data_IF_267462911780
#
_entry.id   IF_267462911780
#
_cell.length_a   1.000
_cell.length_b   1.000
_cell.length_c   1.000
_cell.angle_alpha   90.00
_cell.angle_beta   90.00
_cell.angle_gamma   90.00
#
_symmetry.space_group_name_H-M   'P 1'
#
loop_
_entity.id
_entity.type
_entity.pdbx_description
1 polymer ?
#
# COMPACT_ATOMS: atom_id res chain seq x y z
N UNK A 1 17.56 -10.58 -2.16
CA UNK A 1 16.43 -9.73 -2.21
C UNK A 1 15.51 -9.78 -1.54
N UNK A 2 14.29 -8.45 -1.60
CA UNK A 2 13.14 -8.28 -1.18
C UNK A 2 11.97 -7.67 -1.50
N UNK A 3 10.79 -7.73 -0.85
CA UNK A 3 9.69 -7.19 -1.28
C UNK A 3 9.75 -5.87 -0.48
N UNK A 4 8.50 -4.96 -1.23
CA UNK A 4 8.29 -3.95 -1.10
C UNK A 4 6.58 -3.52 -0.82
N UNK A 5 6.48 -2.75 0.29
CA UNK A 5 4.92 -2.36 0.14
C UNK A 5 5.09 -0.94 0.18
N UNK A 6 4.34 -0.33 -0.85
CA UNK A 6 4.79 1.11 -1.03
C UNK A 6 3.02 1.95 -0.78
N UNK A 7 2.83 2.70 0.71
CA UNK A 7 1.48 2.71 0.77
C UNK A 7 1.30 4.28 0.89
N UNK A 8 0.44 4.80 0.37
CA UNK A 8 -0.58 6.61 0.90
C UNK A 8 -1.51 6.09 2.01
N UNK A 9 -0.82 6.37 2.93
CA UNK A 9 -1.94 5.98 4.37
C UNK A 9 -3.13 6.79 4.42
N UNK A 10 -3.00 8.41 3.58
CA UNK A 10 -4.29 8.90 3.77
C UNK A 10 -5.28 8.54 2.91
N UNK A 11 -4.94 8.17 1.96
CA UNK A 11 -5.83 7.25 0.87
C UNK A 11 -6.06 5.80 1.74
N UNK A 12 -5.30 4.99 2.33
CA UNK A 12 -5.64 4.15 3.12
C UNK A 12 -6.66 4.08 4.48
N UNK A 13 -6.79 4.93 5.14
CA UNK A 13 -7.64 5.59 5.72
C UNK A 13 -8.64 6.07 5.50
N UNK A 14 -8.90 6.76 4.45
CA UNK A 14 -10.21 7.15 2.92
C UNK A 14 -10.88 5.75 3.22
N UNK A 15 -10.45 5.16 2.42
CA UNK A 15 -10.95 3.69 1.75
C UNK A 15 -11.63 2.90 3.18
N UNK A 16 -10.54 2.74 4.09
CA UNK A 16 -10.91 2.37 5.31
C UNK A 16 -12.52 2.78 6.20
N UNK A 17 -12.11 4.11 6.19
CA UNK A 17 -13.59 5.25 6.52
C UNK A 17 -14.74 5.05 6.11
N UNK A 18 -14.55 5.25 4.80
CA UNK A 18 -15.93 4.50 3.80
C UNK A 18 -16.22 2.38 4.03
N UNK A 19 -15.26 1.78 3.87
CA UNK A 19 -15.86 0.74 4.27
C UNK A 19 -16.54 0.37 5.60
N UNK A 20 -16.29 0.99 6.81
CA UNK A 20 -16.45 0.99 7.97
C UNK A 20 -18.01 1.48 7.98
N UNK A 21 -17.64 2.87 7.50
CA UNK A 21 -19.25 3.85 7.92
C UNK A 21 -20.03 2.91 6.80
N UNK A 22 -20.06 1.74 5.77
CA UNK A 22 -20.49 1.28 4.55
C UNK A 22 -21.29 -0.23 5.63
N UNK A 23 -19.92 -1.03 5.99
CA UNK A 23 -20.66 -1.90 7.08
C UNK A 23 -21.21 -1.51 8.45
N UNK A 24 -21.12 -0.66 9.09
CA UNK A 24 -21.78 -0.70 10.52
C UNK A 24 -23.26 -0.84 9.96
N UNK A 25 -23.53 0.65 8.88
CA UNK A 25 -24.52 0.87 8.60
C UNK A 25 -24.96 -0.98 8.11
N UNK A 26 -24.73 -1.63 7.45
CA UNK A 26 -25.13 -3.24 7.44
C UNK A 26 -25.57 -3.74 7.97
N UNK A 27 -24.90 -4.01 8.95
CA UNK A 27 -24.61 -5.06 9.96
C UNK A 27 -25.28 -4.69 11.35
N UNK A 28 -25.51 -3.11 11.43
CA UNK A 28 -26.19 -2.79 12.90
C UNK A 28 -24.94 -2.96 13.95
N UNK A 29 -23.95 -2.95 13.60
CA UNK A 29 -22.77 -3.08 14.76
C UNK A 29 -21.34 -2.00 14.28
N UNK A 30 -21.00 -1.30 15.68
CA UNK A 30 -19.58 -1.08 15.31
C UNK A 30 -18.81 -1.55 15.17
N UNK A 31 -17.63 -1.36 14.06
CA UNK A 31 -16.33 -2.11 13.55
C UNK A 31 -15.35 -1.23 14.55
N UNK A 32 -14.70 -1.60 14.87
CA UNK A 32 -13.36 -1.47 15.88
C UNK A 32 -12.43 -0.87 14.97
N UNK A 33 -11.35 -0.04 15.42
CA UNK A 33 -10.12 -0.01 14.25
C UNK A 33 -9.77 -1.47 14.27
N UNK A 34 -8.85 -1.46 12.83
CA UNK A 34 -8.55 -2.85 12.16
C UNK A 34 -6.65 -3.30 12.90
N UNK A 35 -6.67 -4.48 12.57
CA UNK A 35 -5.22 -5.20 12.44
C UNK A 35 -4.66 -4.85 11.61
N UNK A 36 -3.39 -4.27 11.86
CA UNK A 36 -2.73 -2.94 10.73
C UNK A 36 -1.38 -4.69 10.28
N UNK A 37 -0.99 -5.17 11.05
CA UNK A 37 0.16 -6.01 10.96
C UNK A 37 -0.67 -7.05 10.02
N UNK A 38 -2.10 -7.64 10.63
CA UNK A 38 -2.71 -8.64 9.77
C UNK A 38 -3.03 -8.40 8.12
N UNK A 39 -3.30 -6.94 8.30
CA UNK A 39 -3.49 -6.04 6.81
C UNK A 39 -2.30 -6.40 5.73
N UNK A 40 -1.35 -5.62 6.38
CA UNK A 40 0.40 -5.91 5.70
C UNK A 40 0.45 -7.65 5.18
N UNK A 41 0.05 -8.58 5.83
CA UNK A 41 0.03 -10.29 5.25
C UNK A 41 -0.63 -10.24 4.50
N UNK A 42 -2.05 -10.11 4.57
CA UNK A 42 -3.03 -10.09 3.09
C UNK A 42 -2.35 -9.11 2.20
N UNK A 43 -2.01 -7.98 2.36
CA UNK A 43 -1.10 -7.34 0.83
C UNK A 43 0.00 -8.09 0.61
N UNK A 44 0.54 -8.88 1.06
CA UNK A 44 2.06 -9.43 0.85
C UNK A 44 1.60 -10.49 0.13
N UNK A 45 0.57 -11.56 0.76
CA UNK A 45 -0.08 -12.48 0.28
C UNK A 45 -0.98 -12.57 -1.19
N UNK A 46 -1.57 -11.09 -0.85
CA UNK A 46 -2.70 -11.37 -2.58
C UNK A 46 -1.04 -10.40 -3.30
N UNK A 47 -0.06 -9.77 -3.19
CA UNK A 47 0.82 -9.63 -3.91
C UNK A 47 1.87 -10.53 -4.42
N UNK A 48 1.73 -11.92 -3.81
CA UNK A 48 2.72 -13.55 -4.38
C UNK A 48 3.20 -13.60 -3.53
N UNK A 49 3.72 -13.04 -2.51
CA UNK A 49 4.78 -13.33 -1.22
C UNK A 49 4.03 -14.60 -0.67
N UNK A 50 4.63 -15.57 -0.21
CA UNK A 50 4.68 -17.24 0.37
C UNK A 50 4.91 -17.09 1.93
N UNK A 51 4.77 -18.21 2.31
CA UNK A 51 5.57 -18.24 3.60
C UNK A 51 6.36 -19.06 3.40
N UNK A 52 7.49 -18.29 4.31
CA UNK A 52 8.98 -18.53 4.12
C UNK A 52 9.78 -17.43 4.77
N UNK A 53 11.24 -17.50 5.08
CA UNK A 53 12.44 -16.36 5.17
C UNK A 53 12.13 -14.95 4.15
N UNK A 54 11.11 -14.80 4.14
CA UNK A 54 11.11 -13.43 3.39
C UNK A 54 11.33 -12.21 4.14
N UNK A 55 11.89 -11.22 3.40
CA UNK A 55 12.27 -9.83 3.64
C UNK A 55 11.15 -8.65 2.96
N UNK A 56 10.30 -8.07 3.58
CA UNK A 56 9.32 -6.97 3.01
C UNK A 56 9.55 -5.53 3.90
N UNK A 57 9.78 -5.29 2.85
CA UNK A 57 9.99 -3.32 3.47
C UNK A 57 8.52 -2.68 3.56
N UNK A 58 7.99 -1.91 4.27
CA UNK A 58 6.66 -1.19 4.53
C UNK A 58 7.45 0.06 4.10
N UNK A 59 6.86 1.09 3.47
CA UNK A 59 7.22 2.22 3.36
C UNK A 59 5.65 3.13 2.85
N UNK A 60 5.49 3.73 4.73
CA UNK A 60 4.12 4.35 5.09
C UNK A 60 4.74 5.40 4.29
N UNK A 61 3.67 6.61 3.51
CA UNK A 61 4.00 7.63 3.20
C UNK A 61 2.77 8.39 3.90
N UNK A 62 2.76 9.45 4.40
CA UNK A 62 1.78 10.15 4.93
C UNK A 62 2.30 11.75 4.81
N UNK A 63 0.90 12.82 5.07
CA UNK A 63 1.79 14.24 5.34
C UNK A 63 2.19 14.25 6.84
N UNK A 64 3.47 15.16 6.97
CA UNK A 64 3.71 15.63 8.31
C UNK A 64 2.79 15.69 9.19
N UNK A 65 1.41 16.21 8.86
CA UNK A 65 0.28 16.52 9.54
C UNK A 65 -0.20 15.48 10.31
N UNK A 66 -0.36 15.00 9.73
CA UNK A 66 -1.00 13.41 10.28
C UNK A 66 -0.15 12.83 10.78
N UNK A 67 -0.23 12.30 12.02
CA UNK A 67 0.96 11.79 13.21
C UNK A 67 0.30 10.10 13.17
N UNK A 68 -1.04 9.81 12.92
CA UNK A 68 -1.34 8.47 13.17
C UNK A 68 -2.63 7.71 12.24
N UNK A 69 -2.46 6.48 12.02
CA UNK A 69 -3.30 6.33 11.42
C UNK A 69 -4.28 6.39 12.15
N UNK A 70 -6.23 6.50 11.31
CA UNK A 70 -7.12 6.70 12.18
C UNK A 70 -7.55 5.06 12.66
N UNK A 71 -7.75 4.36 11.45
CA UNK A 71 -8.28 3.25 11.31
C UNK A 71 -7.75 1.90 11.58
N UNK A 72 -6.69 2.16 11.68
CA UNK A 72 -5.90 0.65 12.25
C UNK A 72 -4.91 0.72 13.20
N UNK A 73 -4.60 -0.12 14.09
CA UNK A 73 -3.71 -0.19 15.01
C UNK A 73 -2.20 -1.39 15.02
N UNK A 74 -1.20 -0.85 14.74
CA UNK A 74 -1.15 0.49 15.66
C UNK A 74 -0.92 1.23 14.87
N UNK A 75 -0.93 2.49 15.50
CA UNK A 75 -1.08 3.33 14.43
C UNK A 75 -0.51 4.92 14.52
N UNK A 76 0.55 4.88 15.70
CA UNK A 76 1.57 6.25 15.83
C UNK A 76 2.74 5.82 14.66
N UNK A 77 2.80 6.81 13.73
CA UNK A 77 4.05 6.47 12.57
C UNK A 77 5.28 6.60 13.38
N UNK A 78 5.39 7.30 14.43
CA UNK A 78 6.58 7.83 14.94
C UNK A 78 7.13 7.50 16.22
N UNK A 79 6.01 6.59 16.84
CA UNK A 79 6.31 6.04 18.37
C UNK A 79 6.59 4.80 17.67
N UNK A 80 5.13 4.00 17.38
CA UNK A 80 4.88 2.74 17.14
C UNK A 80 5.06 2.23 15.93
N UNK A 81 5.43 2.83 14.57
CA UNK A 81 5.55 2.11 13.29
C UNK A 81 7.26 2.50 12.34
N UNK A 82 7.42 3.58 12.85
CA UNK A 82 8.09 4.27 12.14
C UNK A 82 9.67 3.08 12.97
N UNK A 83 10.75 2.57 12.13
CA UNK A 83 11.73 1.78 12.62
C UNK A 83 11.37 0.54 13.41
N UNK A 84 10.40 0.11 13.03
CA UNK A 84 9.64 -1.28 13.95
C UNK A 84 9.59 -2.23 12.90
N UNK A 85 9.46 -4.02 13.77
CA UNK A 85 9.61 -4.79 12.83
C UNK A 85 8.67 -5.95 13.55
N UNK A 86 8.22 -6.55 12.62
CA UNK A 86 7.29 -7.85 13.15
C UNK A 86 7.66 -8.89 12.25
N UNK A 87 7.82 -10.30 13.06
CA UNK A 87 8.06 -11.36 11.69
C UNK A 87 6.76 -12.54 12.10
N UNK A 88 6.45 -13.14 11.11
CA UNK A 88 5.81 -14.02 11.18
C UNK A 88 6.13 -15.25 10.14
N UNK A 89 4.92 -15.76 10.04
CA UNK A 89 4.84 -17.13 8.74
C UNK A 89 5.77 -16.58 7.22
N UNK A 90 5.56 -15.36 7.10
CA UNK A 90 5.89 -14.60 5.57
C UNK A 90 6.99 -14.09 5.96
N UNK A 91 7.56 -14.24 7.59
CA UNK A 91 9.05 -13.03 7.11
C UNK A 91 8.93 -12.09 8.06
N UNK A 92 10.43 -11.45 7.74
CA UNK A 92 10.17 -10.33 8.54
C UNK A 92 9.42 -9.06 7.55
N UNK A 93 8.88 -8.30 8.41
CA UNK A 93 8.35 -6.57 8.13
C UNK A 93 9.23 -5.62 8.62
N UNK A 94 9.49 -4.83 7.93
CA UNK A 94 10.31 -4.11 8.80
C UNK A 94 9.50 -2.22 8.18
N UNK A 95 9.18 -1.79 8.91
CA UNK A 95 8.32 -0.33 8.89
C UNK A 95 9.00 0.88 8.62
N UNK A 96 8.70 1.36 8.04
CA UNK A 96 9.54 2.90 7.83
C UNK A 96 8.28 3.86 7.54
N UNK A 97 8.60 4.75 8.21
CA UNK A 97 7.23 6.11 8.05
C UNK A 97 7.96 7.43 7.42
N UNK A 98 7.28 8.38 6.82
CA UNK A 98 8.26 9.33 5.74
C UNK A 98 7.09 10.06 5.49
N UNK A 99 7.08 10.91 6.85
CA UNK A 99 6.31 12.69 6.79
C UNK A 99 6.55 13.42 5.28
N UNK A 100 5.67 13.76 4.90
CA UNK A 100 5.92 14.44 3.53
C UNK A 100 5.00 15.88 4.04
N UNK A 101 6.03 17.12 3.37
CA UNK A 101 6.19 18.60 4.45
C UNK A 101 5.84 19.23 3.42
N UNK A 102 4.23 19.97 3.80
CA UNK A 102 3.34 20.44 3.21
C UNK A 102 3.94 21.31 2.12
N UNK A 103 5.14 21.81 1.91
CA UNK A 103 5.57 22.61 -0.01
C UNK A 103 5.81 21.68 -0.99
N UNK A 104 5.81 20.26 -0.49
CA UNK A 104 6.14 18.95 -1.62
C UNK A 104 4.89 18.73 -1.63
N UNK A 105 4.26 18.59 -3.16
CA UNK A 105 3.18 17.79 -3.01
C UNK A 105 3.25 16.22 -3.12
N UNK A 106 2.47 15.75 -2.56
CA UNK A 106 2.16 14.19 -1.95
C UNK A 106 2.50 12.91 -2.71
N UNK A 107 1.65 13.17 -3.95
CA UNK A 107 1.53 12.89 -5.04
C UNK A 107 3.10 12.80 -6.09
N UNK A 108 3.68 14.21 -6.08
CA UNK A 108 5.13 14.11 -6.43
C UNK A 108 5.75 12.87 -5.52
N UNK A 109 5.99 13.04 -4.73
CA UNK A 109 6.71 12.56 -3.37
C UNK A 109 6.20 10.93 -4.05
N UNK A 110 5.15 10.96 -3.43
CA UNK A 110 5.21 9.20 -3.82
C UNK A 110 5.48 8.71 -5.36
N UNK A 111 5.19 9.40 -6.27
CA UNK A 111 5.88 8.97 -7.60
C UNK A 111 7.25 8.98 -7.70
N UNK A 112 7.96 9.71 -6.84
CA UNK A 112 9.38 9.59 -6.91
C UNK A 112 9.59 8.75 -5.89
N UNK A 113 9.41 8.38 -4.95
CA UNK A 113 9.66 7.30 -4.02
C UNK A 113 9.22 5.82 -4.79
N UNK A 114 8.25 5.47 -5.64
CA UNK A 114 8.11 4.69 -6.04
C UNK A 114 9.17 4.51 -7.62
N UNK A 115 9.44 5.35 -8.12
CA UNK A 115 10.32 5.64 -9.08
C UNK A 115 11.99 4.83 -8.31
N UNK A 116 12.15 5.79 -7.38
CA UNK A 116 13.39 4.83 -6.38
C UNK A 116 13.27 3.31 -6.13
N UNK A 117 12.17 2.68 -6.10
CA UNK A 117 11.90 1.92 -5.71
C UNK A 117 11.87 0.76 -7.15
N UNK A 118 11.85 0.91 -8.06
CA UNK A 118 11.55 0.32 -9.18
C UNK A 118 13.58 0.43 -10.16
N UNK A 119 14.05 1.36 -9.31
CA UNK A 119 15.76 1.29 -9.27
C UNK A 119 15.96 0.87 -8.62
N UNK A 120 15.88 -0.28 -7.42
CA UNK A 120 16.21 -1.22 -6.59
C UNK A 120 16.76 -3.10 -7.18
N UNK A 121 17.48 -2.54 -7.16
CA UNK A 121 18.13 -3.87 -7.94
C UNK A 121 18.02 -4.98 -7.25
N UNK A 122 17.88 -4.87 -5.59
CA UNK A 122 17.51 -5.99 -4.87
C UNK A 122 15.79 -5.58 -4.93
N UNK A 123 14.98 -5.23 -4.97
CA UNK A 123 13.48 -5.37 -5.11
C UNK A 123 13.20 -6.44 -5.85
N UNK A 124 12.52 -7.14 -5.65
CA UNK A 124 12.35 -8.14 -6.44
C UNK A 124 10.63 -8.34 -6.77
N UNK A 125 9.82 -7.34 -5.83
CA UNK A 125 8.86 -6.97 -5.76
C UNK A 125 7.96 -6.14 -4.97
N UNK A 126 6.88 -5.27 -5.86
CA UNK A 126 6.44 -4.03 -5.17
C UNK A 126 4.98 -4.11 -5.35
N UNK A 127 4.54 -3.67 -4.22
CA UNK A 127 2.87 -3.93 -4.10
C UNK A 127 2.65 -2.27 -3.33
N UNK A 128 1.76 -1.66 -4.15
CA UNK A 128 1.43 -0.57 -4.10
C UNK A 128 -0.10 0.11 -3.54
N UNK A 129 -0.08 0.74 -2.41
CA UNK A 129 -1.54 1.16 -2.07
C UNK A 129 -1.88 2.47 -2.42
N UNK A 130 -2.35 2.68 -2.85
CA UNK A 130 -2.21 4.50 -3.70
C UNK A 130 -4.14 4.79 -3.88
N UNK A 131 -4.08 5.83 -4.74
CA UNK A 131 -5.39 6.20 -5.35
C UNK A 131 -5.47 6.21 -6.78
N UNK A 132 -5.58 5.08 -7.28
CA UNK A 132 -5.36 5.01 -8.92
C UNK A 132 -6.69 4.98 -9.26
N UNK A 133 -7.81 4.56 -8.95
CA UNK A 133 -9.13 4.29 -9.05
C UNK A 133 -10.10 6.21 -9.09
N UNK A 134 -9.46 6.52 -8.72
CA UNK A 134 -10.01 7.89 -8.18
C UNK A 134 -10.85 9.06 -9.57
N UNK A 135 -11.76 9.58 -9.18
CA UNK A 135 -12.58 10.05 -10.63
C UNK A 135 -11.92 11.31 -10.70
N UNK A 136 -11.17 12.26 -10.11
CA UNK A 136 -11.34 13.52 -9.87
C UNK A 136 -9.84 13.82 -11.17
N UNK A 137 -9.47 14.65 -11.70
CA UNK A 137 -8.52 15.13 -12.48
C UNK A 137 -6.79 14.49 -11.78
N UNK A 138 -6.82 15.24 -10.88
CA UNK A 138 -5.65 14.85 -10.29
C UNK A 138 -4.93 13.57 -10.17
N UNK A 139 -6.15 12.84 -9.39
CA UNK A 139 -6.36 11.40 -9.06
C UNK A 139 -5.79 10.76 -10.25
N UNK A 140 -6.20 11.19 -11.65
CA UNK A 140 -6.20 10.30 -12.76
C UNK A 140 -4.87 10.84 -13.63
N UNK A 141 -4.37 11.87 -13.25
CA UNK A 141 -2.80 12.37 -13.67
C UNK A 141 -2.21 11.30 -12.67
N UNK A 142 -2.28 11.36 -11.42
CA UNK A 142 -1.35 10.55 -10.83
C UNK A 142 -1.20 9.30 -11.27
N UNK A 143 -2.56 8.59 -11.30
CA UNK A 143 -2.22 7.03 -12.00
C UNK A 143 -1.56 7.28 -13.00
N UNK A 144 -2.04 7.52 -13.72
CA UNK A 144 -1.21 7.60 -15.02
C UNK A 144 0.36 7.75 -15.30
N UNK A 145 0.81 9.01 -14.04
CA UNK A 145 2.16 8.66 -14.08
C UNK A 145 2.66 7.52 -13.14
N UNK A 146 1.76 6.79 -12.33
CA UNK A 146 2.33 5.54 -11.52
C UNK A 146 2.19 4.44 -12.83
N UNK A 147 0.86 4.11 -13.39
CA UNK A 147 0.65 3.20 -14.79
C UNK A 147 2.13 3.49 -16.01
N UNK A 148 2.43 4.25 -16.13
CA UNK A 148 3.63 5.04 -17.56
C UNK A 148 5.15 3.84 -16.68
N UNK A 149 5.47 4.67 -15.04
CA UNK A 149 6.46 3.76 -14.29
C UNK A 149 6.18 2.49 -14.68
N UNK A 150 5.34 1.61 -14.55
CA UNK A 150 5.03 -0.06 -14.42
C UNK A 150 5.35 0.00 -16.14
N UNK A 151 4.76 0.64 -16.84
CA UNK A 151 4.91 -0.21 -18.58
C UNK A 151 6.26 -0.08 -19.27
N UNK A 152 6.76 1.45 -19.04
CA UNK A 152 8.57 1.74 -18.81
C UNK A 152 9.14 2.03 -17.77
N UNK A 153 9.53 1.05 -17.20
CA UNK A 153 10.29 1.11 -15.90
C UNK A 153 11.65 1.60 -15.97
N UNK A 154 12.57 2.58 -15.18
CA UNK A 154 13.50 3.23 -15.17
C UNK A 154 14.64 2.56 -15.70
N UNK A 155 15.74 2.55 -16.35
CA UNK A 155 16.63 2.13 -16.06
C UNK A 155 18.20 2.61 -15.61
N UNK A 156 19.20 2.30 -15.34
CA UNK A 156 20.15 2.23 -14.40
C UNK A 156 20.86 3.11 -14.73
N UNK A 157 22.07 3.97 -14.16
CA UNK A 157 22.67 5.35 -14.73
C UNK A 157 23.28 4.83 -16.03
N UNK A 158 23.36 3.74 -16.37
CA UNK A 158 24.12 3.84 -17.45
C UNK A 158 23.28 3.65 -18.83
N UNK A 159 21.97 3.85 -19.03
CA UNK A 159 21.24 3.43 -19.54
C UNK A 159 20.97 1.84 -19.68
N UNK A 160 20.90 0.68 -18.83
CA UNK A 160 20.54 -0.71 -18.88
C UNK A 160 19.52 -0.84 -18.06
N UNK A 161 18.67 -1.77 -18.73
CA UNK A 161 17.29 -2.15 -18.32
C UNK A 161 17.91 -2.88 -16.93
N UNK A 162 17.16 -2.76 -15.99
CA UNK A 162 16.93 -3.30 -14.64
C UNK A 162 16.07 -4.67 -14.52
N UNK A 163 16.90 -5.86 -13.75
CA UNK A 163 15.70 -6.80 -13.45
C UNK A 163 14.09 -6.72 -13.56
N UNK A 164 13.50 -7.62 -14.29
CA UNK A 164 12.18 -7.26 -14.36
C UNK A 164 11.12 -7.35 -12.60
N UNK A 165 10.86 -6.65 -12.07
CA UNK A 165 10.20 -6.67 -11.03
C UNK A 165 8.53 -7.15 -11.24
N UNK A 166 7.86 -7.84 -10.23
CA UNK A 166 6.68 -8.07 -9.82
C UNK A 166 5.70 -7.05 -8.85
N UNK A 167 5.11 -6.13 -10.15
CA UNK A 167 4.79 -4.74 -9.55
C UNK A 167 2.89 -5.25 -9.35
N UNK A 168 2.32 -4.89 -8.35
CA UNK A 168 1.06 -5.33 -8.21
C UNK A 168 1.02 -4.05 -7.47
N UNK A 169 -0.53 -3.35 -8.28
CA UNK A 169 -1.48 -2.20 -7.62
C UNK A 169 -2.50 -2.88 -7.44
N UNK A 170 -3.27 -1.90 -6.18
CA UNK A 170 -3.97 -2.43 -5.06
C UNK A 170 -5.08 -1.46 -5.38
N UNK A 171 -6.76 -1.09 -5.98
CA UNK A 171 -7.67 -0.16 -5.99
C UNK A 171 -8.67 -0.86 -4.98
N UNK A 172 -9.79 -0.21 -5.11
CA UNK A 172 -11.43 -0.59 -5.19
C UNK A 172 -11.92 -0.75 -6.16
N UNK A 173 -11.80 -0.33 -7.51
CA UNK A 173 -12.18 -1.15 -8.91
C UNK A 173 -11.40 -1.11 -9.60
N UNK A 174 -11.33 -2.08 -10.39
CA UNK A 174 -10.46 -2.33 -11.75
C UNK A 174 -10.07 -1.28 -12.83
N UNK A 175 -8.91 -1.53 -12.45
CA UNK A 175 -8.07 -0.52 -13.65
C UNK A 175 -7.94 -1.04 -14.98
N UNK A 176 -6.90 0.40 -15.96
CA UNK A 176 -6.39 -0.91 -17.12
C UNK A 176 -5.27 -0.44 -17.36
N UNK A 177 -4.26 -1.20 -17.82
CA UNK A 177 -3.11 -0.97 -17.97
C UNK A 177 -1.86 -2.08 -18.11
N UNK A 178 -0.31 -2.02 -18.24
CA UNK A 178 0.53 -2.95 -18.58
C UNK A 178 1.18 -2.74 -17.84
N UNK A 179 1.79 -3.83 -17.32
CA UNK A 179 3.59 -4.00 -16.81
C UNK A 179 3.02 -4.14 -15.30
N UNK A 180 1.65 -4.69 -14.66
CA UNK A 180 1.39 -4.74 -13.14
C UNK A 180 0.20 -5.95 -13.13
N UNK A 181 0.45 -6.29 -12.47
CA UNK A 181 -0.96 -7.05 -11.72
C UNK A 181 -1.60 -6.45 -10.46
N UNK A 182 -2.88 -6.63 -10.79
CA UNK A 182 -4.08 -5.56 -9.85
C UNK A 182 -4.96 -6.85 -9.18
N UNK A 183 -4.89 -6.06 -7.73
CA UNK A 183 -5.61 -6.56 -6.70
C UNK A 183 -6.54 -5.68 -6.17
N UNK A 184 -7.61 -6.20 -6.03
CA UNK A 184 -8.94 -5.48 -4.91
C UNK A 184 -8.37 -5.23 -3.49
N UNK A 185 -8.32 -4.04 -2.70
CA UNK A 185 -7.97 -3.73 -1.81
C UNK A 185 -9.31 -3.96 -0.90
N UNK A 186 -10.34 -3.66 -1.47
CA UNK A 186 -11.25 -4.21 -0.51
C UNK A 186 -11.47 -5.28 0.60
N UNK A 187 -10.99 -6.63 0.17
CA UNK A 187 -11.03 -7.32 0.54
C UNK A 187 -10.26 -7.70 1.54
N UNK A 188 -8.97 -7.39 1.67
CA UNK A 188 -7.41 -7.24 2.63
C UNK A 188 -8.23 -6.37 4.15
N UNK A 189 -8.82 -5.48 3.61
CA UNK A 189 -9.60 -4.21 4.58
C UNK A 189 -10.21 -4.87 5.31
N UNK A 190 -11.53 -5.40 4.99
CA UNK A 190 -12.46 -6.58 5.22
C UNK A 190 -11.67 -7.20 6.10
N UNK A 191 -10.68 -8.29 6.27
CA UNK A 191 -10.18 -9.05 7.12
C UNK A 191 -9.40 -8.23 8.43
N UNK A 192 -8.93 -7.51 8.05
CA UNK A 192 -8.35 -6.56 8.96
C UNK A 192 -9.10 -5.82 9.86
N UNK A 193 -10.23 -5.46 9.68
CA UNK A 193 -11.70 -4.96 10.23
C UNK A 193 -12.41 -5.58 10.86
N UNK A 194 -11.89 -7.70 10.49
CA UNK A 194 -13.28 -8.20 11.31
C UNK A 194 -14.22 -8.56 10.68
N UNK A 195 -14.36 -7.80 9.34
CA UNK A 195 -15.77 -8.37 8.87
C UNK A 195 -15.43 -9.73 7.96
N UNK A 196 -16.87 -10.53 8.50
CA UNK A 196 -16.73 -11.77 7.66
C UNK A 196 -17.64 -12.27 6.78
N UNK A 197 -17.38 -12.36 5.69
CA UNK A 197 -18.00 -13.00 4.44
C UNK A 197 -19.68 -13.16 4.89
N UNK A 198 -19.63 -14.42 5.70
CA UNK A 198 -20.19 -14.33 6.22
C UNK A 198 -22.14 -13.66 7.00
N UNK A 199 -21.28 -12.45 7.33
CA UNK A 199 -22.20 -11.51 8.10
C UNK A 199 -22.38 -10.54 7.05
N UNK A 200 -22.20 -10.93 5.92
CA UNK A 200 -22.52 -9.46 4.59
C UNK A 200 -24.02 -10.18 3.75
N UNK A 201 -24.19 -11.53 4.27
CA UNK A 201 -25.44 -12.33 3.59
C UNK A 201 -26.55 -12.21 3.46
#
# INVERSE_FOLDING_TARGET
MHNIILVDTAHLDHVAFDLIVNFERMLGRQIPQGDFPKWLDCIALDGGVRPGDNETRVYLIHPKAQTQLQHLLPCHFAEELNGKAFRDELGEFALNAYGVEEIVSQEDYFVQVFEEVLRDADCERVMVIADLDGMTDESAHFAQRIKALCANPPKDDKGNELPRKDITLFTMQPIMGRGFQQELLGYSLMAALGINGNEVQ
#
